data_IF_077993627489
#
_entry.id   IF_077993627489
#
_cell.length_a   1.000
_cell.length_b   1.000
_cell.length_c   1.000
_cell.angle_alpha   90.00
_cell.angle_beta   90.00
_cell.angle_gamma   90.00
#
_symmetry.space_group_name_H-M   'P 1'
#
loop_
_entity.id
_entity.type
_entity.pdbx_description
1 polymer ?
#
# COMPACT_ATOMS: atom_id res chain seq x y z
N UNK A 1 -10.28 3.55 -19.82
CA UNK A 1 -9.20 4.02 -18.07
C UNK A 1 -8.64 3.17 -17.44
N UNK A 2 -7.38 3.09 -17.40
CA UNK A 2 -6.84 2.36 -16.22
C UNK A 2 -7.21 2.26 -15.03
N UNK A 3 -7.97 1.15 -14.50
CA UNK A 3 -8.01 0.85 -13.26
C UNK A 3 -6.65 0.94 -12.56
N UNK A 4 -6.73 1.11 -11.16
CA UNK A 4 -5.63 1.09 -9.78
C UNK A 4 -5.69 -0.52 -9.55
N UNK A 5 -4.57 -0.84 -10.06
CA UNK A 5 -4.57 -2.70 -9.25
C UNK A 5 -4.05 -2.37 -8.19
N UNK A 6 -4.52 -3.49 -7.18
CA UNK A 6 -4.31 -3.73 -5.96
C UNK A 6 -3.46 -4.77 -5.44
N UNK A 7 -2.01 -5.11 -5.24
CA UNK A 7 -1.79 -6.20 -4.94
C UNK A 7 -2.30 -6.60 -3.33
N UNK A 8 -3.01 -7.42 -2.69
CA UNK A 8 -3.45 -7.46 -1.57
C UNK A 8 -2.52 -8.99 -1.25
N UNK A 9 -1.41 -8.59 -0.10
CA UNK A 9 -0.88 -9.44 0.17
C UNK A 9 -1.56 -9.92 1.73
N UNK A 10 -1.96 -11.40 1.72
CA UNK A 10 -2.63 -11.77 2.97
C UNK A 10 -2.99 -13.27 2.85
N UNK A 11 -2.50 -13.77 3.93
CA UNK A 11 -2.33 -15.47 3.79
C UNK A 11 -3.71 -16.17 4.56
N UNK A 12 -4.55 -15.48 4.94
CA UNK A 12 -5.70 -15.83 5.52
C UNK A 12 -7.00 -15.35 4.26
N UNK A 13 -7.21 -16.63 3.79
CA UNK A 13 -7.59 -16.75 2.73
C UNK A 13 -9.09 -15.67 2.41
N UNK A 14 -10.36 -16.27 3.44
CA UNK A 14 -11.05 -15.60 4.28
C UNK A 14 -11.24 -14.53 3.63
N UNK A 15 -9.89 -13.50 4.98
CA UNK A 15 -10.65 -12.45 4.79
C UNK A 15 -9.35 -11.58 3.49
N UNK A 16 -8.66 -12.39 2.68
CA UNK A 16 -8.27 -11.42 1.71
C UNK A 16 -9.50 -11.57 0.28
N UNK A 17 -10.25 -12.83 0.59
CA UNK A 17 -11.45 -12.38 -0.17
C UNK A 17 -12.35 -11.22 -0.42
N UNK A 18 -12.66 -10.88 1.36
CA UNK A 18 -12.81 -10.00 2.10
C UNK A 18 -12.75 -8.45 1.71
N UNK A 19 -11.22 -8.27 1.35
CA UNK A 19 -10.69 -7.20 1.19
C UNK A 19 -10.53 -6.85 -0.44
N UNK A 20 -10.19 -8.07 -1.05
CA UNK A 20 -10.61 -7.51 -2.34
C UNK A 20 -11.77 -7.53 -3.32
N UNK A 21 -12.99 -8.16 -2.50
CA UNK A 21 -14.49 -7.98 -2.59
C UNK A 21 -14.77 -6.39 -2.60
N UNK A 22 -14.15 -6.24 -1.55
CA UNK A 22 -14.46 -4.93 -0.88
C UNK A 22 -13.74 -3.93 -1.81
N UNK A 23 -12.76 -4.30 -2.48
CA UNK A 23 -12.01 -3.26 -3.35
C UNK A 23 -12.34 -3.16 -5.04
N UNK A 24 -13.09 -4.35 -5.07
CA UNK A 24 -13.75 -4.63 -6.69
C UNK A 24 -14.74 -4.33 -6.84
N UNK A 25 -15.86 -3.99 -5.57
CA UNK A 25 -16.50 -3.26 -5.54
C UNK A 25 -16.62 -1.88 -5.64
N UNK A 26 -15.13 -1.19 -5.49
CA UNK A 26 -15.17 0.44 -5.77
C UNK A 26 -14.34 0.82 -6.96
N UNK A 27 -14.53 -0.39 -7.94
CA UNK A 27 -13.71 -0.18 -8.97
C UNK A 27 -11.89 -0.53 -9.44
N UNK A 28 -11.73 -1.11 -8.29
CA UNK A 28 -9.79 -1.51 -8.30
C UNK A 28 -10.12 -2.92 -8.84
N UNK A 29 -9.00 -3.07 -9.43
CA UNK A 29 -8.79 -4.30 -9.91
C UNK A 29 -7.91 -5.38 -8.70
N UNK A 30 -7.67 -6.53 -8.61
CA UNK A 30 -6.81 -7.23 -7.48
C UNK A 30 -6.39 -8.10 -7.65
N UNK A 31 -5.17 -8.51 -6.89
CA UNK A 31 -4.18 -9.07 -7.24
C UNK A 31 -4.12 -9.85 -5.79
N UNK A 32 -4.11 -10.92 -6.00
CA UNK A 32 -4.00 -11.78 -4.54
C UNK A 32 -2.76 -12.61 -4.42
N UNK A 33 -2.18 -12.37 -3.29
CA UNK A 33 -0.98 -13.33 -3.02
C UNK A 33 -0.60 -13.08 -1.41
N UNK A 34 -0.53 -14.81 -1.34
CA UNK A 34 -0.82 -15.34 -0.08
C UNK A 34 0.33 -15.36 0.86
N UNK A 35 1.36 -15.45 0.14
CA UNK A 35 2.66 -15.53 0.67
C UNK A 35 3.62 -14.22 0.27
N UNK A 36 5.07 -14.19 1.08
CA UNK A 36 5.79 -12.74 0.36
C UNK A 36 6.28 -13.31 -0.85
N UNK A 37 6.63 -14.43 -1.38
CA UNK A 37 7.11 -14.64 -2.61
C UNK A 37 6.37 -14.39 -3.56
N UNK A 38 5.02 -15.14 -3.95
CA UNK A 38 4.49 -14.61 -4.74
C UNK A 38 3.85 -13.15 -4.80
N UNK A 39 3.93 -12.20 -3.77
CA UNK A 39 4.09 -10.90 -3.58
C UNK A 39 5.16 -10.30 -4.74
N UNK A 40 6.22 -11.04 -4.03
CA UNK A 40 7.44 -10.57 -4.84
C UNK A 40 7.56 -11.04 -6.36
N UNK A 41 6.64 -11.99 -6.70
CA UNK A 41 6.62 -12.07 -8.15
C UNK A 41 5.07 -10.44 -9.48
N UNK A 42 4.45 -11.08 -8.39
CA UNK A 42 3.52 -9.83 -8.76
C UNK A 42 4.29 -8.54 -8.89
N UNK A 43 4.96 -8.46 -7.93
CA UNK A 43 6.11 -6.57 -8.04
C UNK A 43 7.02 -6.65 -9.07
N UNK A 44 7.11 -8.05 -9.34
CA UNK A 44 8.13 -7.50 -10.54
C UNK A 44 8.01 -7.35 -11.78
N UNK A 45 6.33 -7.65 -12.12
CA UNK A 45 5.60 -7.20 -13.13
C UNK A 45 4.73 -5.94 -12.97
N UNK A 46 4.57 -4.75 -11.54
CA UNK A 46 4.18 -4.12 -11.52
C UNK A 46 4.51 -2.84 -11.66
N UNK A 47 3.67 -1.94 -12.36
CA UNK A 47 3.35 -0.44 -12.85
C UNK A 47 3.70 0.36 -11.46
N UNK A 48 3.78 1.14 -12.11
CA UNK A 48 3.71 2.44 -11.02
C UNK A 48 2.57 2.80 -10.15
N UNK A 49 1.49 2.68 -11.21
CA UNK A 49 0.20 2.52 -10.56
C UNK A 49 -0.21 1.73 -9.62
N UNK A 50 0.46 0.78 -9.25
CA UNK A 50 0.21 -0.29 -8.36
C UNK A 50 0.23 -0.01 -7.40
N UNK A 51 -0.80 -0.19 -6.28
CA UNK A 51 -0.84 -0.48 -4.56
C UNK A 51 -0.87 -1.71 -3.74
N UNK A 52 0.39 -1.50 -2.94
CA UNK A 52 0.33 -2.83 -1.98
C UNK A 52 -0.44 -2.34 -0.69
N UNK A 53 -1.18 -3.89 -0.85
CA UNK A 53 -2.03 -3.49 0.54
C UNK A 53 -1.89 -4.83 1.31
N UNK A 54 -1.03 -5.18 2.35
CA UNK A 54 -0.15 -6.18 2.85
C UNK A 54 -0.52 -5.98 4.72
N UNK A 55 -0.73 -7.51 4.75
CA UNK A 55 -0.55 -7.90 6.50
C UNK A 55 0.83 -7.95 7.41
N UNK A 56 1.01 -7.64 7.94
CA UNK A 56 2.24 -7.79 8.48
C UNK A 56 2.93 -9.29 8.87
N UNK A 57 1.63 -9.70 9.51
CA UNK A 57 2.34 -11.56 9.41
C UNK A 57 1.93 -12.53 8.23
N UNK A 58 3.40 -12.89 7.53
CA UNK A 58 2.93 -14.11 6.59
C UNK A 58 3.42 -15.13 6.97
N UNK A 59 3.14 -16.29 6.26
CA UNK A 59 3.89 -17.53 6.38
C UNK A 59 5.35 -17.97 6.58
N UNK A 60 5.92 -16.34 5.52
CA UNK A 60 7.52 -16.99 4.97
C UNK A 60 8.09 -15.30 5.49
N UNK A 61 7.27 -14.66 6.39
CA UNK A 61 8.15 -13.42 7.11
C UNK A 61 6.89 -12.32 7.15
N UNK A 62 7.79 -11.13 7.23
CA UNK A 62 6.05 -10.05 7.84
C UNK A 62 6.43 -8.90 6.44
N UNK A 63 5.33 -8.04 6.43
CA UNK A 63 4.55 -7.24 5.58
C UNK A 63 5.86 -6.43 5.67
N UNK A 64 6.52 -6.40 6.52
CA UNK A 64 7.89 -4.70 6.50
C UNK A 64 9.14 -5.68 5.37
N UNK A 65 8.96 -6.74 5.71
CA UNK A 65 10.41 -7.36 5.03
C UNK A 65 10.32 -7.12 3.45
N UNK A 66 8.78 -7.69 2.71
CA UNK A 66 8.21 -6.97 1.90
C UNK A 66 8.42 -5.43 1.47
N UNK A 67 8.14 -4.39 2.65
CA UNK A 67 8.41 -3.42 2.35
C UNK A 67 9.57 -2.68 1.66
N UNK A 68 10.90 -3.39 2.94
CA UNK A 68 12.10 -2.71 2.65
C UNK A 68 12.58 -3.54 1.54
N UNK A 69 12.20 -5.10 0.82
CA UNK A 69 12.61 -5.42 -0.44
C UNK A 69 12.41 -4.34 -1.54
N UNK A 70 11.38 -3.95 -1.25
CA UNK A 70 10.67 -3.13 -2.61
C UNK A 70 11.66 -2.00 -2.80
N UNK A 71 11.48 -1.28 -1.61
CA UNK A 71 12.36 -0.25 -1.66
C UNK A 71 13.91 -0.37 -2.36
N UNK A 72 14.55 -1.65 -1.51
CA UNK A 72 16.09 -2.09 -1.81
C UNK A 72 16.06 -2.08 -3.79
N UNK A 73 15.17 -2.65 -4.05
CA UNK A 73 14.78 -2.86 -5.60
C UNK A 73 14.66 -1.81 -6.24
N UNK A 74 14.16 -0.44 -5.57
CA UNK A 74 14.09 0.78 -6.12
C UNK A 74 12.49 1.01 -6.41
N UNK A 75 11.53 0.13 -5.98
CA UNK A 75 10.18 0.36 -6.26
C UNK A 75 9.38 1.06 -5.45
N UNK A 76 8.84 2.12 -5.31
CA UNK A 76 8.14 2.91 -5.26
C UNK A 76 6.96 2.86 -4.63
N UNK A 77 5.64 1.85 -4.88
CA UNK A 77 4.47 1.98 -5.21
C UNK A 77 4.02 1.83 -3.61
N UNK A 78 3.28 2.57 -3.48
CA UNK A 78 2.45 2.74 -2.44
C UNK A 78 2.17 1.60 -1.31
N UNK A 79 2.47 1.64 -0.11
CA UNK A 79 2.36 0.48 0.41
C UNK A 79 1.54 0.97 1.77
N UNK A 80 1.00 0.05 1.79
CA UNK A 80 -0.40 0.32 2.93
C UNK A 80 0.09 -1.24 4.11
N UNK A 81 -0.45 -0.94 5.35
CA UNK A 81 -0.09 -2.41 6.05
C UNK A 81 -1.48 -2.61 6.68
N UNK A 82 -1.86 -3.76 7.05
CA UNK A 82 -2.94 -4.01 7.29
C UNK A 82 -2.93 -5.05 8.34
N UNK A 83 -2.89 -4.71 9.88
CA UNK A 83 -2.52 -6.21 10.44
C UNK A 83 -3.38 -5.79 12.13
N UNK A 84 -3.94 -7.17 12.12
CA UNK A 84 -4.70 -7.21 14.12
C UNK A 84 -3.58 -6.84 14.65
N UNK A 85 -2.43 -7.01 14.78
CA UNK A 85 -1.40 -6.38 15.92
C UNK A 85 -1.20 -4.96 15.39
N UNK A 86 -1.42 -3.89 16.40
CA UNK A 86 -0.77 -2.98 16.66
C UNK A 86 -0.07 -2.35 17.18
N UNK A 87 1.22 -2.26 16.81
CA UNK A 87 2.50 -2.30 17.75
C UNK A 87 3.17 -1.01 17.18
N UNK A 88 3.73 -0.21 18.20
CA UNK A 88 3.95 1.10 17.91
C UNK A 88 5.11 1.51 17.13
N UNK A 89 6.40 0.38 17.55
CA UNK A 89 7.58 0.49 17.11
C UNK A 89 7.57 -0.20 15.44
N UNK A 90 6.48 -1.12 15.29
CA UNK A 90 6.56 -1.85 14.18
C UNK A 90 5.90 -0.70 13.07
N UNK A 91 4.76 0.03 13.72
CA UNK A 91 4.37 1.20 12.43
C UNK A 91 5.51 2.16 12.15
N UNK A 92 5.87 2.80 13.28
CA UNK A 92 7.32 3.65 13.43
C UNK A 92 8.30 3.11 12.43
N UNK A 93 8.90 1.85 12.36
CA UNK A 93 9.68 1.45 11.06
C UNK A 93 8.74 1.24 9.61
N UNK A 94 7.59 0.74 9.88
CA UNK A 94 7.11 0.89 8.47
C UNK A 94 6.84 2.41 7.91
N UNK A 95 6.97 3.46 8.58
CA UNK A 95 6.70 4.72 8.11
C UNK A 95 8.27 4.80 7.44
N UNK A 96 9.03 5.07 8.21
CA UNK A 96 10.26 5.02 8.00
C UNK A 96 10.92 4.57 6.94
N UNK A 97 10.16 3.55 5.70
CA UNK A 97 10.92 2.71 5.26
C UNK A 97 9.22 3.33 3.78
N UNK A 98 8.55 4.49 4.03
CA UNK A 98 7.92 4.76 3.27
C UNK A 98 6.33 4.30 3.26
N UNK A 99 6.12 3.22 4.00
CA UNK A 99 4.14 3.11 3.94
C UNK A 99 3.67 4.26 4.05
N UNK A 100 2.68 4.03 3.27
CA UNK A 100 1.64 5.31 3.62
C UNK A 100 0.67 5.19 4.96
N UNK A 101 0.57 3.77 5.34
CA UNK A 101 -0.33 4.24 6.78
C UNK A 101 -0.54 2.43 6.93
N UNK A 102 -0.69 2.36 8.33
CA UNK A 102 -0.26 1.32 9.08
C UNK A 102 -1.97 1.41 9.73
N UNK A 103 -2.71 0.14 8.99
CA UNK A 103 -4.49 0.31 9.55
C UNK A 103 -4.61 -1.08 10.48
N UNK A 104 -5.23 -0.81 11.60
CA UNK A 104 -5.86 -2.34 12.60
C UNK A 104 -6.93 -2.87 11.53
N UNK A 105 -6.59 -4.33 11.03
CA UNK A 105 -8.02 -5.03 10.87
C UNK A 105 -9.20 -4.57 11.03
N UNK A 106 -9.40 -4.15 11.63
CA UNK A 106 -10.97 -4.00 12.32
C UNK A 106 -11.51 -2.50 12.06
N UNK A 107 -10.57 -1.32 11.21
CA UNK A 107 -10.82 -0.57 10.68
C UNK A 107 -10.11 -0.36 8.86
N UNK A 108 -10.06 -1.57 8.44
CA UNK A 108 -9.84 -1.79 7.30
C UNK A 108 -11.30 -1.22 5.93
N UNK A 109 -12.23 -1.67 6.98
CA UNK A 109 -13.44 -1.41 6.01
C UNK A 109 -13.86 0.04 6.32
N UNK A 110 -13.52 0.62 7.13
CA UNK A 110 -14.06 2.50 6.79
C UNK A 110 -12.75 2.98 6.14
N UNK A 111 -11.84 2.74 6.40
CA UNK A 111 -10.52 3.51 6.37
C UNK A 111 -9.10 3.02 5.06
N UNK A 112 -9.90 1.90 4.44
CA UNK A 112 -9.16 1.47 3.08
C UNK A 112 -9.26 2.31 1.81
N UNK A 113 -10.64 2.51 1.36
CA UNK A 113 -11.01 3.03 0.54
C UNK A 113 -10.63 4.49 0.41
N UNK A 114 -10.99 4.98 1.49
CA UNK A 114 -10.96 6.55 1.49
C UNK A 114 -9.20 7.01 1.28
N UNK A 115 -8.50 6.28 2.40
CA UNK A 115 -6.93 6.49 1.68
C UNK A 115 -6.77 6.28 0.22
N UNK A 116 -7.13 5.02 0.11
CA UNK A 116 -6.42 4.83 -1.66
C UNK A 116 -7.13 5.67 -2.70
N UNK A 117 -8.76 6.50 -2.48
CA UNK A 117 -8.72 7.70 -2.88
C UNK A 117 -8.20 8.81 -3.03
N UNK A 118 -8.00 9.18 -1.80
CA UNK A 118 -6.54 9.69 -1.93
C UNK A 118 -5.41 9.98 -1.93
N UNK A 119 -4.72 8.67 -2.31
CA UNK A 119 -3.46 8.39 -3.18
C UNK A 119 -3.77 8.84 -4.56
N UNK A 120 -5.17 8.37 -5.13
CA UNK A 120 -5.37 8.67 -6.31
C UNK A 120 -5.50 9.75 -6.79
N UNK A 121 -6.29 10.89 -5.62
CA UNK A 121 -6.79 12.38 -5.89
C UNK A 121 -5.01 12.93 -6.12
N UNK A 122 -3.90 12.33 -4.94
CA UNK A 122 -2.82 13.22 -5.22
C UNK A 122 -2.12 12.88 -6.58
N UNK A 123 -1.90 11.90 -7.33
CA UNK A 123 -1.38 11.75 -8.83
C UNK A 123 -1.98 11.89 -9.24
N UNK A 124 -3.71 12.28 -9.47
CA UNK A 124 -3.77 13.30 -10.61
C UNK A 124 -3.54 15.10 -10.22
N UNK A 125 -4.10 15.28 -9.40
CA UNK A 125 -3.49 16.81 -8.74
C UNK A 125 -1.64 16.31 -9.73
N UNK A 126 -0.66 16.00 -8.74
CA UNK A 126 0.32 15.60 -9.28
C UNK A 126 0.41 15.83 -10.78
N UNK A 127 0.01 14.98 -11.57
CA UNK A 127 -0.26 14.99 -13.26
C UNK A 127 -0.62 16.22 -13.63
N UNK A 128 -1.24 17.05 -12.89
CA UNK A 128 -1.95 18.05 -13.40
C UNK A 128 -1.08 19.41 -13.35
N UNK A 129 -0.61 19.27 -12.51
CA UNK A 129 0.70 20.34 -11.95
C UNK A 129 1.69 20.40 -12.22
N UNK A 130 2.21 21.90 -12.62
CA UNK A 130 3.57 21.55 -13.13
C UNK A 130 4.80 21.37 -11.60
N UNK A 131 5.17 20.80 -12.22
CA UNK A 131 6.60 20.73 -10.80
C UNK A 131 6.69 21.55 -10.25
N UNK A 132 7.13 22.10 -8.75
CA UNK A 132 7.21 23.11 -8.20
C UNK A 132 9.07 22.70 -7.49
N UNK A 133 9.08 22.90 -6.91
CA UNK A 133 9.42 22.46 -6.29
C UNK A 133 9.75 22.52 -5.23
N UNK A 134 9.19 22.35 -5.20
CA UNK A 134 8.73 21.79 -3.97
C UNK A 134 8.32 21.67 -3.23
N UNK A 135 7.90 21.59 -2.78
CA UNK A 135 7.33 21.51 -2.20
C UNK A 135 8.17 21.32 -0.91
N UNK A 136 8.03 21.85 -0.68
CA UNK A 136 8.61 21.19 -0.11
C UNK A 136 8.39 20.90 0.69
N UNK A 137 8.59 21.13 0.58
CA UNK A 137 8.64 21.35 1.27
C UNK A 137 8.63 20.44 2.18
N UNK A 138 8.46 20.56 1.45
CA UNK A 138 8.43 20.36 2.28
C UNK A 138 8.13 20.65 2.40
N UNK A 139 8.43 20.28 2.87
CA UNK A 139 8.23 21.11 2.96
C UNK A 139 7.64 20.76 3.10
N UNK A 140 7.76 20.95 3.30
CA UNK A 140 7.70 21.35 3.56
C UNK A 140 7.43 21.46 3.71
N UNK A 141 7.19 21.45 4.04
CA UNK A 141 7.22 21.44 4.18
C UNK A 141 6.73 21.19 4.62
N UNK A 142 6.73 21.33 4.49
CA UNK A 142 6.24 21.83 5.11
C UNK A 142 6.48 21.18 5.29
N UNK A 143 5.83 21.47 5.40
CA UNK A 143 6.14 21.40 5.43
C UNK A 143 5.95 21.65 5.42
N UNK A 144 5.69 21.38 5.71
CA UNK A 144 5.65 21.79 6.14
C UNK A 144 5.69 21.79 5.59
#
# INVERSE_FOLDING_TARGET
MDKTKIIVVEDNIVYCEFVCNMLSREGYRTVKAYHLSTAKKHLQQATDNDIVVADLRLPDGNGIDLLRWMRKEGKMQPFIIMTDYAEVHTAVESMKLGSIDYIPKQLVEDKLVPLLRSIQKERQAGQSRMPVFAREGSAFQKIM
#
